data_IF_762366373404
#
_entry.id   IF_762366373404
#
_cell.length_a   1.000
_cell.length_b   1.000
_cell.length_c   1.000
_cell.angle_alpha   90.00
_cell.angle_beta   90.00
_cell.angle_gamma   90.00
#
_symmetry.space_group_name_H-M   'P 1'
#
loop_
_entity.id
_entity.type
_entity.pdbx_description
1 polymer ?
#
# COMPACT_ATOMS: atom_id res chain seq x y z
N UNK A 1 16.37 -3.41 -9.53
CA UNK A 1 15.53 -3.78 -10.13
C UNK A 1 14.32 -3.67 -9.08
N UNK A 2 13.11 -2.73 -9.10
CA UNK A 2 12.28 -2.82 -8.08
C UNK A 2 11.16 -3.97 -8.43
N UNK A 3 10.81 -4.89 -7.65
CA UNK A 3 9.65 -5.85 -7.80
C UNK A 3 8.49 -5.24 -7.86
N UNK A 4 7.36 -5.30 -8.40
CA UNK A 4 6.63 -5.19 -8.10
C UNK A 4 5.52 -6.36 -7.11
N UNK A 5 4.52 -5.52 -5.91
CA UNK A 5 3.55 -6.26 -5.49
C UNK A 5 3.46 -7.52 -6.19
N UNK A 6 2.92 -7.68 -7.23
CA UNK A 6 2.18 -8.58 -8.25
C UNK A 6 3.38 -9.61 -8.74
N UNK A 7 4.50 -9.03 -8.63
CA UNK A 7 5.58 -10.20 -9.66
C UNK A 7 5.98 -10.82 -7.95
N UNK A 8 6.02 -10.39 -6.49
CA UNK A 8 6.40 -10.65 -5.09
C UNK A 8 5.41 -11.91 -5.10
N UNK A 9 4.15 -11.77 -5.54
CA UNK A 9 2.81 -12.60 -5.14
C UNK A 9 3.42 -14.06 -5.98
N UNK A 10 3.55 -13.90 -7.27
CA UNK A 10 3.99 -14.97 -8.54
C UNK A 10 5.36 -15.48 -7.68
N UNK A 11 6.27 -14.93 -7.57
CA UNK A 11 7.74 -15.74 -7.29
C UNK A 11 7.05 -16.53 -6.21
N UNK A 12 6.63 -16.33 -4.96
CA UNK A 12 6.04 -16.81 -3.85
C UNK A 12 5.21 -17.59 -3.89
N UNK A 13 3.95 -17.56 -4.82
CA UNK A 13 2.83 -18.80 -4.78
C UNK A 13 3.23 -19.63 -6.04
N UNK A 14 4.03 -19.47 -7.01
CA UNK A 14 3.78 -19.93 -8.13
C UNK A 14 2.69 -19.79 -9.22
N UNK A 15 1.59 -18.89 -8.85
CA UNK A 15 0.47 -18.61 -9.32
C UNK A 15 0.61 -17.94 -10.47
N UNK A 16 -0.53 -17.56 -11.47
CA UNK A 16 -0.26 -16.47 -12.99
C UNK A 16 -0.79 -15.58 -12.70
N UNK A 17 -0.10 -14.25 -13.05
CA UNK A 17 0.27 -12.89 -12.70
C UNK A 17 -1.38 -12.34 -12.86
N UNK A 18 -2.46 -13.28 -13.40
CA UNK A 18 -3.92 -12.98 -13.51
C UNK A 18 -4.64 -13.32 -12.20
N UNK A 19 -4.13 -14.18 -11.47
CA UNK A 19 -4.48 -14.73 -9.97
C UNK A 19 -4.13 -14.28 -9.16
N UNK A 20 -2.51 -13.77 -9.24
CA UNK A 20 -1.78 -12.51 -7.90
C UNK A 20 -2.31 -11.47 -8.07
N UNK A 21 -2.84 -10.79 -9.32
CA UNK A 21 -4.05 -9.59 -9.42
C UNK A 21 -4.90 -9.77 -8.75
N UNK A 22 -5.76 -10.69 -8.92
CA UNK A 22 -6.76 -11.17 -7.90
C UNK A 22 -6.95 -11.30 -6.47
N UNK A 23 -5.89 -11.91 -6.21
CA UNK A 23 -5.12 -11.93 -4.93
C UNK A 23 -5.00 -10.54 -4.25
N UNK A 24 -3.93 -9.95 -4.67
CA UNK A 24 -3.68 -8.40 -4.20
C UNK A 24 -5.41 -7.45 -4.22
N UNK A 25 -5.80 -7.71 -5.26
CA UNK A 25 -7.34 -7.06 -5.19
C UNK A 25 -8.05 -7.27 -4.13
N UNK A 26 -8.27 -8.42 -3.76
CA UNK A 26 -8.92 -9.26 -2.45
C UNK A 26 -8.20 -8.83 -1.37
N UNK A 27 -6.94 -8.18 -1.53
CA UNK A 27 -6.57 -8.29 0.08
C UNK A 27 -6.59 -6.80 0.66
N UNK A 28 -6.36 -5.99 -0.71
CA UNK A 28 -6.63 -4.53 -0.24
C UNK A 28 -7.92 -4.26 -0.29
N UNK A 29 -9.09 -4.55 -0.48
CA UNK A 29 -10.65 -4.88 -0.54
C UNK A 29 -10.67 -4.93 1.02
N UNK A 30 -10.23 -5.78 1.39
CA UNK A 30 -10.43 -6.09 2.65
C UNK A 30 -9.88 -5.24 3.47
N UNK A 31 -8.74 -4.91 3.41
CA UNK A 31 -7.81 -3.60 3.97
C UNK A 31 -8.89 -2.41 4.04
N UNK A 32 -9.24 -1.83 2.58
CA UNK A 32 -10.07 -0.59 2.80
C UNK A 32 -11.70 -1.09 3.54
N UNK A 33 -11.82 -1.73 3.80
CA UNK A 33 -12.93 -2.32 4.53
C UNK A 33 -12.99 -1.85 6.20
N UNK A 34 -11.39 -2.25 6.68
CA UNK A 34 -10.92 -2.58 8.03
C UNK A 34 -10.18 -1.49 8.47
N UNK A 35 -9.93 -0.18 7.26
CA UNK A 35 -9.17 0.59 7.50
C UNK A 35 -9.76 2.03 7.54
N UNK A 36 -9.70 2.91 8.37
CA UNK A 36 -10.36 4.41 8.10
C UNK A 36 -10.18 5.14 6.77
N UNK A 37 -10.89 6.13 6.74
CA UNK A 37 -10.82 6.69 5.01
C UNK A 37 -9.42 7.44 4.52
N UNK A 38 -8.72 7.91 5.86
CA UNK A 38 -7.49 8.56 5.67
C UNK A 38 -6.43 7.42 5.44
N UNK A 39 -6.59 6.12 6.10
CA UNK A 39 -5.37 5.35 5.46
C UNK A 39 -5.99 4.67 4.26
N UNK A 40 -6.99 4.21 3.61
CA UNK A 40 -8.05 3.01 2.51
C UNK A 40 -7.05 4.32 1.45
N UNK A 41 -7.27 5.79 1.24
CA UNK A 41 -6.96 6.27 0.19
C UNK A 41 -5.28 6.49 -0.02
N UNK A 42 -4.54 5.88 1.17
CA UNK A 42 -2.93 5.67 0.99
C UNK A 42 -2.59 4.60 0.49
N UNK A 43 -3.14 3.23 0.90
CA UNK A 43 -3.10 1.89 -0.07
C UNK A 43 -3.21 2.07 -1.20
N UNK A 44 -4.52 2.82 -1.88
CA UNK A 44 -4.83 2.93 -3.29
C UNK A 44 -3.71 3.85 -4.30
N UNK A 45 -3.34 4.77 -3.19
CA UNK A 45 -1.48 5.59 -3.96
C UNK A 45 -0.60 4.71 -4.18
N UNK A 46 -0.32 3.39 -3.24
CA UNK A 46 0.73 2.42 -3.37
C UNK A 46 0.25 1.40 -4.58
N UNK A 47 -0.76 1.01 -4.24
CA UNK A 47 -1.84 0.21 -5.43
C UNK A 47 -1.28 0.33 -7.15
N UNK A 48 -1.74 1.57 -7.26
CA UNK A 48 -1.67 2.34 -8.39
C UNK A 48 0.11 2.38 -9.04
N UNK A 49 0.39 2.03 -8.27
CA UNK A 49 2.35 2.23 -8.62
C UNK A 49 2.45 3.56 -9.16
N UNK A 50 1.95 4.52 -8.74
CA UNK A 50 2.75 5.63 -8.76
C UNK A 50 3.36 5.97 -7.74
N UNK A 51 4.41 6.13 -7.62
CA UNK A 51 5.56 5.77 -6.51
C UNK A 51 5.96 7.19 -6.19
N UNK A 52 5.65 7.87 -7.39
CA UNK A 52 5.92 9.47 -6.76
C UNK A 52 4.75 10.43 -6.16
N UNK A 53 2.85 9.87 -6.38
CA UNK A 53 2.50 9.99 -5.49
C UNK A 53 2.79 9.13 -3.97
N UNK A 54 2.95 8.01 -4.33
CA UNK A 54 3.18 7.20 -3.01
C UNK A 54 4.96 7.98 -2.13
N UNK A 55 5.56 8.54 -2.51
CA UNK A 55 6.57 8.90 -1.75
C UNK A 55 5.89 10.39 -1.21
N UNK A 56 5.47 11.24 -1.74
CA UNK A 56 4.71 12.35 -1.04
C UNK A 56 3.67 11.96 0.07
N UNK A 57 2.76 10.76 -0.35
CA UNK A 57 1.94 10.40 1.06
C UNK A 57 2.56 9.67 2.00
N UNK A 58 3.59 8.93 1.92
CA UNK A 58 4.46 8.21 2.47
C UNK A 58 5.18 9.39 3.27
N UNK A 59 5.97 10.63 3.07
CA UNK A 59 6.27 11.86 3.49
C UNK A 59 5.25 12.62 4.25
N UNK A 60 4.36 12.50 4.24
CA UNK A 60 2.93 13.07 4.74
C UNK A 60 2.35 12.29 5.64
N UNK A 61 2.29 11.13 5.69
CA UNK A 61 2.54 10.02 6.53
C UNK A 61 3.02 10.16 7.53
N UNK A 62 4.81 9.51 7.33
CA UNK A 62 5.74 10.22 8.44
C UNK A 62 5.89 11.48 8.76
N UNK A 63 5.31 12.19 8.43
CA UNK A 63 5.39 13.78 9.16
C UNK A 63 4.37 13.91 10.58
N UNK A 64 2.85 13.60 9.88
CA UNK A 64 2.07 13.09 10.91
C UNK A 64 2.26 12.15 11.45
N UNK A 65 2.66 11.38 11.83
CA UNK A 65 3.11 10.15 12.68
C UNK A 65 4.25 10.57 13.37
N UNK A 66 5.60 11.61 12.71
CA UNK A 66 6.22 12.52 13.65
C UNK A 66 5.74 13.63 14.36
N UNK A 67 4.58 13.65 13.94
CA UNK A 67 4.09 15.19 15.01
C UNK A 67 3.12 14.74 15.97
N UNK A 68 2.93 13.14 15.68
CA UNK A 68 2.25 12.86 16.77
C UNK A 68 3.04 11.80 17.91
N UNK A 69 3.97 11.25 17.44
CA UNK A 69 5.38 10.97 18.46
C UNK A 69 6.37 11.51 19.13
N UNK A 70 6.41 12.76 18.06
CA UNK A 70 6.97 13.98 18.73
C UNK A 70 6.00 14.77 19.93
N UNK A 71 4.84 14.65 19.80
CA UNK A 71 4.03 15.48 20.49
C UNK A 71 3.72 14.58 21.83
N UNK A 72 4.88 14.25 22.56
CA UNK A 72 4.64 14.11 24.23
C UNK A 72 5.70 15.19 24.54
N UNK A 73 4.92 16.32 24.90
CA UNK A 73 5.53 17.59 26.01
C UNK A 73 5.36 18.76 25.20
#
# INVERSE_FOLDING_TARGET
>A
MSKTLVQLIQEKTGISEDQAQGALNTVVGFLKEKLPEPIAGQIDGLVSGDISAASDQLSNLTASLGGLFGKKE
#
